data_IF_852837128361
#
_entry.id   IF_852837128361
#
_cell.length_a   1.000
_cell.length_b   1.000
_cell.length_c   1.000
_cell.angle_alpha   90.00
_cell.angle_beta   90.00
_cell.angle_gamma   90.00
#
_symmetry.space_group_name_H-M   'P 1'
#
loop_
_entity.id
_entity.type
_entity.pdbx_description
1 polymer ?
#
# COMPACT_ATOMS: atom_id res chain seq x y z
N UNK A 1 17.06 -20.89 -42.99
CA UNK A 1 17.69 -21.15 -41.70
C UNK A 1 16.52 -20.28 -41.01
N UNK A 2 15.57 -21.00 -40.01
CA UNK A 2 14.96 -20.65 -39.64
C UNK A 2 15.10 -20.12 -38.25
N UNK A 3 15.45 -18.63 -38.33
CA UNK A 3 15.56 -17.83 -36.85
C UNK A 3 14.51 -18.22 -35.91
N UNK A 4 15.77 -18.60 -34.97
CA UNK A 4 15.62 -19.07 -33.86
C UNK A 4 14.74 -18.05 -32.83
N UNK A 5 13.15 -17.68 -32.63
CA UNK A 5 12.91 -16.31 -32.16
C UNK A 5 13.21 -17.22 -30.16
N UNK A 6 14.22 -16.10 -30.06
CA UNK A 6 14.55 -16.30 -28.51
C UNK A 6 13.14 -15.74 -27.89
N UNK A 7 12.23 -16.14 -27.14
CA UNK A 7 11.39 -15.27 -26.49
C UNK A 7 11.94 -14.79 -25.62
N UNK A 8 11.53 -13.98 -24.88
CA UNK A 8 12.05 -12.80 -24.00
C UNK A 8 11.69 -13.50 -23.01
N UNK A 9 12.41 -13.61 -21.54
CA UNK A 9 12.13 -14.39 -20.62
C UNK A 9 11.58 -13.13 -19.56
N UNK A 10 10.95 -13.56 -18.90
CA UNK A 10 10.79 -12.79 -17.35
C UNK A 10 11.75 -12.24 -16.72
N UNK A 11 11.64 -10.54 -16.37
CA UNK A 11 12.67 -9.95 -15.86
C UNK A 11 12.47 -9.87 -14.10
N UNK A 12 11.42 -10.93 -13.15
CA UNK A 12 11.44 -11.05 -12.02
C UNK A 12 13.08 -11.55 -11.34
N UNK A 13 13.34 -10.79 -10.63
CA UNK A 13 14.46 -11.54 -9.16
C UNK A 13 13.77 -11.94 -8.34
N UNK A 14 13.71 -13.45 -7.90
CA UNK A 14 13.28 -14.15 -6.68
C UNK A 14 13.85 -13.56 -5.49
N UNK A 15 13.50 -13.56 -4.35
CA UNK A 15 14.41 -13.38 -3.39
C UNK A 15 15.91 -14.48 -2.66
N UNK A 16 15.92 -15.08 -3.70
CA UNK A 16 17.27 -15.85 -3.85
C UNK A 16 18.35 -14.98 -4.63
N UNK A 17 18.24 -14.11 -5.22
CA UNK A 17 18.78 -13.52 -6.42
C UNK A 17 18.80 -14.35 -7.62
N UNK A 18 18.00 -15.17 -8.13
CA UNK A 18 18.00 -15.90 -9.35
C UNK A 18 16.88 -15.22 -10.35
N UNK A 19 16.54 -15.00 -11.51
CA UNK A 19 15.94 -14.71 -12.05
C UNK A 19 14.94 -15.64 -12.79
N UNK A 20 13.52 -15.41 -12.98
CA UNK A 20 12.68 -16.15 -13.20
C UNK A 20 12.97 -16.17 -14.91
N UNK A 21 13.21 -17.66 -15.01
CA UNK A 21 13.26 -18.07 -16.11
C UNK A 21 12.01 -18.36 -17.46
N UNK A 22 10.90 -18.29 -16.79
CA UNK A 22 9.34 -17.96 -17.20
C UNK A 22 10.01 -17.26 -18.92
N UNK A 23 8.68 -17.68 -19.92
CA UNK A 23 8.60 -16.87 -21.02
C UNK A 23 7.54 -16.03 -20.21
N UNK A 24 8.01 -14.15 -20.85
CA UNK A 24 7.36 -12.90 -20.70
C UNK A 24 6.19 -12.83 -21.41
N UNK A 25 5.03 -12.43 -21.30
CA UNK A 25 4.23 -12.49 -22.42
C UNK A 25 4.49 -11.72 -23.02
N UNK A 26 3.52 -11.39 -24.49
CA UNK A 26 3.52 -10.37 -25.22
C UNK A 26 3.61 -9.04 -24.81
N UNK A 27 5.07 -8.33 -25.28
CA UNK A 27 5.01 -6.69 -24.71
C UNK A 27 4.77 -6.69 -23.40
N UNK A 28 5.24 -7.75 -22.49
CA UNK A 28 5.53 -7.25 -21.09
C UNK A 28 6.99 -7.78 -20.49
N UNK A 29 7.49 -7.52 -19.71
CA UNK A 29 8.59 -7.54 -19.43
C UNK A 29 8.57 -8.73 -18.37
N UNK A 30 7.30 -9.12 -17.60
CA UNK A 30 7.08 -10.45 -17.06
C UNK A 30 6.26 -11.87 -17.37
N UNK A 31 6.46 -12.41 -16.93
CA UNK A 31 5.28 -13.95 -17.04
C UNK A 31 3.98 -13.74 -16.53
N UNK A 32 3.10 -14.42 -16.99
CA UNK A 32 1.47 -14.54 -16.68
C UNK A 32 1.74 -14.22 -15.16
N UNK A 33 2.88 -15.02 -14.30
CA UNK A 33 2.28 -15.36 -12.94
C UNK A 33 2.68 -14.29 -12.09
N UNK A 34 3.96 -13.63 -12.45
CA UNK A 34 4.88 -12.08 -11.98
C UNK A 34 4.13 -11.13 -12.08
N UNK A 35 3.37 -10.87 -13.47
CA UNK A 35 2.34 -10.10 -13.90
C UNK A 35 1.31 -10.25 -12.79
N UNK A 36 0.47 -11.54 -13.09
CA UNK A 36 -0.51 -11.31 -11.60
C UNK A 36 -0.08 -10.48 -10.44
N UNK A 37 0.91 -11.54 -10.08
CA UNK A 37 1.18 -11.02 -8.60
C UNK A 37 1.51 -9.62 -8.29
N UNK A 38 2.49 -8.70 -9.48
CA UNK A 38 2.04 -7.25 -9.27
C UNK A 38 1.54 -6.93 -9.32
N UNK A 39 0.12 -7.08 -10.06
CA UNK A 39 -1.04 -6.38 -9.64
C UNK A 39 -1.88 -6.87 -8.45
N UNK A 40 -1.68 -7.99 -7.60
CA UNK A 40 -2.33 -8.18 -6.79
C UNK A 40 -1.63 -7.57 -5.69
N UNK A 41 -0.32 -7.49 -5.76
CA UNK A 41 0.64 -6.90 -4.25
C UNK A 41 0.43 -5.35 -4.43
N UNK A 42 -0.08 -4.36 -5.87
CA UNK A 42 -0.12 -3.21 -5.89
C UNK A 42 -1.81 -3.06 -5.62
N UNK A 43 -2.91 -4.25 -5.51
CA UNK A 43 -3.92 -3.40 -4.77
C UNK A 43 -3.89 -3.83 -3.36
N UNK A 44 -2.82 -4.76 -2.57
CA UNK A 44 -3.36 -5.20 -1.06
C UNK A 44 -2.49 -3.50 -0.59
N UNK A 45 -1.53 -3.38 -1.59
CA UNK A 45 -0.58 -1.83 -0.60
C UNK A 45 -1.80 -0.52 -0.52
N UNK A 46 -2.24 -0.70 -1.66
CA UNK A 46 -3.38 0.54 -2.10
C UNK A 46 -4.24 0.37 -0.37
N UNK A 47 -4.73 -1.06 -0.12
CA UNK A 47 -5.43 -0.89 0.74
C UNK A 47 -4.85 -0.96 2.03
N UNK A 48 -3.89 -1.07 2.30
CA UNK A 48 -2.98 -0.70 3.34
C UNK A 48 -2.92 0.68 3.76
N UNK A 49 -2.48 1.81 2.84
CA UNK A 49 -2.36 3.22 2.90
C UNK A 49 -3.77 3.42 3.29
N UNK A 50 -4.98 3.31 3.32
CA UNK A 50 -6.72 3.64 3.41
C UNK A 50 -6.94 3.13 4.75
N UNK A 51 -6.69 2.15 5.74
CA UNK A 51 -7.22 1.76 6.61
C UNK A 51 -6.38 1.45 7.45
N UNK A 52 -6.04 1.72 8.99
CA UNK A 52 -5.57 1.64 10.38
C UNK A 52 -5.88 0.13 10.38
N UNK A 53 -7.04 -0.66 10.00
CA UNK A 53 -7.03 -1.96 10.05
C UNK A 53 -6.54 -2.56 8.84
N UNK A 54 -5.70 -2.63 7.72
CA UNK A 54 -5.21 -3.14 7.06
C UNK A 54 -4.51 -4.26 7.20
N UNK A 55 -4.76 -4.87 6.41
CA UNK A 55 -3.78 -6.76 6.80
C UNK A 55 -2.59 -6.58 6.44
N UNK A 56 -2.09 -7.90 7.24
CA UNK A 56 -0.27 -8.10 6.98
C UNK A 56 -0.35 -7.90 6.00
N UNK A 57 0.22 -7.43 4.81
CA UNK A 57 1.14 -7.95 3.59
C UNK A 57 2.21 -8.54 3.78
N UNK A 58 1.83 -9.67 3.63
CA UNK A 58 3.38 -10.88 3.05
C UNK A 58 3.48 -10.51 1.87
N UNK A 59 5.04 -11.43 1.40
CA UNK A 59 5.37 -11.04 0.69
C UNK A 59 5.31 -12.51 -0.05
N UNK A 60 5.78 -12.49 -1.77
CA UNK A 60 5.52 -13.29 -2.38
C UNK A 60 6.27 -15.12 -1.77
N UNK A 61 5.15 -16.10 -1.85
CA UNK A 61 5.93 -17.10 -1.13
C UNK A 61 6.58 -18.33 -2.17
N UNK A 62 7.51 -17.76 -3.02
CA UNK A 62 8.05 -18.50 -3.82
C UNK A 62 9.47 -19.03 -4.45
N UNK A 63 10.01 -18.90 -3.05
CA UNK A 63 11.26 -19.36 -2.50
C UNK A 63 11.82 -19.68 -1.10
N UNK A 64 12.85 -20.17 -0.15
CA UNK A 64 12.87 -20.34 1.03
C UNK A 64 13.36 -18.96 1.35
N UNK A 65 13.92 -18.24 0.62
CA UNK A 65 14.48 -16.87 0.98
C UNK A 65 13.34 -16.19 1.20
N UNK A 66 12.72 -15.68 0.63
CA UNK A 66 10.54 -15.43 0.54
C UNK A 66 10.25 -15.54 1.62
N UNK A 67 9.57 -16.97 2.06
CA UNK A 67 9.30 -17.60 3.20
C UNK A 67 9.87 -17.01 4.38
N UNK A 68 11.21 -17.47 4.48
CA UNK A 68 12.26 -16.43 5.94
C UNK A 68 11.83 -14.92 5.71
N UNK A 69 12.04 -14.22 4.56
CA UNK A 69 10.85 -13.00 5.07
C UNK A 69 10.18 -12.55 5.39
N UNK A 70 8.83 -13.33 4.80
CA UNK A 70 7.64 -13.31 5.65
C UNK A 70 7.55 -13.97 7.11
N UNK A 71 8.47 -14.64 7.69
CA UNK A 71 8.10 -15.01 9.17
C UNK A 71 9.05 -13.69 9.41
N UNK A 72 10.13 -13.26 9.30
CA UNK A 72 10.38 -11.41 9.88
C UNK A 72 9.55 -10.56 9.94
N UNK A 73 9.24 -10.55 8.99
CA UNK A 73 7.36 -9.79 8.88
C UNK A 73 6.39 -9.82 9.54
N UNK A 74 6.33 -11.12 9.90
CA UNK A 74 5.20 -11.89 11.27
C UNK A 74 5.06 -11.40 12.17
N UNK A 75 6.93 -12.03 13.16
CA UNK A 75 7.54 -11.57 14.07
C UNK A 75 7.88 -9.75 14.33
N UNK A 76 8.24 -9.14 13.46
CA UNK A 76 7.93 -7.57 13.51
C UNK A 76 6.66 -6.70 13.84
N UNK A 77 5.52 -7.64 12.81
CA UNK A 77 4.24 -7.57 13.15
C UNK A 77 3.75 -7.41 14.87
N UNK A 78 3.97 -8.86 15.41
CA UNK A 78 4.21 -8.68 16.30
C UNK A 78 4.35 -8.58 17.84
N UNK A 79 5.78 -8.04 17.20
CA UNK A 79 6.55 -7.21 18.37
C UNK A 79 5.55 -5.65 18.37
N UNK A 80 5.55 -5.06 17.32
CA UNK A 80 4.95 -3.82 17.37
C UNK A 80 3.32 -3.74 17.89
N UNK A 81 2.96 -4.82 18.05
CA UNK A 81 1.76 -5.11 18.52
C UNK A 81 0.59 -5.18 17.40
N UNK A 82 0.77 -5.35 15.96
CA UNK A 82 -0.02 -4.63 14.73
C UNK A 82 -0.99 -5.96 14.58
N UNK A 83 -0.47 -7.18 15.03
CA UNK A 83 -1.17 -8.91 15.45
C UNK A 83 -1.02 -8.98 16.45
N UNK A 84 -2.27 -9.96 17.27
CA UNK A 84 -2.48 -10.61 18.24
C UNK A 84 -1.76 -11.96 17.86
N UNK A 85 -0.84 -12.70 19.46
CA UNK A 85 -0.59 -13.75 19.57
C UNK A 85 -1.28 -14.91 18.99
N UNK A 86 -2.27 -15.02 18.50
CA UNK A 86 -3.06 -15.92 18.30
C UNK A 86 -3.28 -16.13 16.50
N UNK A 87 -3.60 -14.61 16.01
CA UNK A 87 -2.81 -14.43 14.61
C UNK A 87 -1.83 -14.89 14.01
N UNK A 88 -0.58 -14.45 15.04
CA UNK A 88 0.78 -14.85 14.98
C UNK A 88 0.87 -16.60 14.68
N UNK A 89 0.21 -17.18 15.42
CA UNK A 89 0.17 -18.06 15.15
C UNK A 89 0.31 -19.11 14.22
N UNK A 90 -1.34 -18.91 13.94
CA UNK A 90 -1.60 -19.02 12.61
C UNK A 90 -1.07 -18.54 10.78
N UNK A 91 -0.52 -17.38 11.32
CA UNK A 91 0.71 -17.20 10.07
C UNK A 91 1.81 -17.87 9.98
N UNK A 92 2.27 -18.09 11.15
CA UNK A 92 4.04 -19.17 11.36
C UNK A 92 2.85 -20.06 11.05
N UNK A 93 2.15 -21.06 10.81
CA UNK A 93 1.98 -22.47 10.75
C UNK A 93 1.74 -22.49 9.99
N UNK A 94 0.60 -21.68 8.94
CA UNK A 94 0.85 -21.30 7.78
C UNK A 94 1.99 -21.40 6.89
N UNK A 95 2.67 -20.26 7.26
CA UNK A 95 4.81 -20.57 6.75
C UNK A 95 4.88 -21.44 7.03
N UNK A 96 4.91 -22.51 8.05
CA UNK A 96 5.60 -23.62 7.63
C UNK A 96 5.08 -24.67 7.44
N UNK A 97 3.91 -24.60 6.90
CA UNK A 97 3.05 -25.50 6.04
C UNK A 97 3.91 -25.10 4.33
N UNK A 98 4.04 -23.67 4.20
CA UNK A 98 4.30 -23.00 2.79
C UNK A 98 6.02 -23.76 2.67
N UNK A 99 6.77 -23.75 3.48
CA UNK A 99 8.29 -23.73 3.72
C UNK A 99 7.98 -25.50 3.56
N UNK A 100 7.26 -26.59 4.08
CA UNK A 100 7.22 -27.79 3.71
C UNK A 100 6.44 -28.39 2.40
N UNK A 101 5.77 -27.54 1.60
CA UNK A 101 4.99 -27.51 0.04
C UNK A 101 6.51 -27.15 -0.38
N UNK A 102 7.41 -26.16 -0.43
CA UNK A 102 7.89 -25.71 -1.46
C UNK A 102 8.88 -26.85 -1.83
N UNK A 103 9.47 -27.47 -0.83
CA UNK A 103 10.08 -28.55 -1.45
C UNK A 103 9.26 -29.89 -2.57
N UNK A 104 8.53 -29.64 -2.05
CA UNK A 104 7.37 -31.44 -2.76
C UNK A 104 6.63 -30.65 -3.71
N UNK A 105 6.22 -29.27 -4.31
CA UNK A 105 5.22 -28.68 -4.69
C UNK A 105 6.06 -28.45 -6.47
N UNK A 106 5.54 -29.83 -7.17
CA UNK A 106 5.53 -30.06 -8.76
C UNK A 106 4.04 -29.92 -8.71
N UNK A 107 3.95 -28.80 -9.62
CA UNK A 107 3.27 -27.92 -10.21
C UNK A 107 3.30 -28.66 -11.24
N UNK A 108 2.51 -30.21 -11.82
CA UNK A 108 2.72 -30.81 -13.22
C UNK A 108 2.26 -29.69 -13.65
N UNK A 109 3.00 -29.29 -14.89
CA UNK A 109 2.15 -28.71 -15.87
C UNK A 109 2.27 -29.80 -17.10
N UNK A 110 0.89 -30.19 -17.56
CA UNK A 110 0.43 -31.10 -18.35
C UNK A 110 0.70 -30.44 -19.71
N UNK A 111 1.85 -30.79 -20.13
CA UNK A 111 2.41 -30.12 -21.19
C UNK A 111 1.67 -30.30 -22.66
N UNK A 112 0.24 -31.07 -22.47
CA UNK A 112 -0.33 -31.26 -23.20
C UNK A 112 -1.74 -30.72 -23.56
N UNK A 113 -2.06 -29.62 -22.36
CA UNK A 113 -3.72 -29.12 -22.07
C UNK A 113 -3.19 -27.68 -21.72
N UNK A 114 -2.13 -27.21 -22.37
CA UNK A 114 -1.91 -25.38 -22.37
C UNK A 114 -2.52 -25.07 -23.45
N UNK A 115 -4.05 -25.00 -23.66
CA UNK A 115 -4.86 -24.35 -24.20
C UNK A 115 -5.05 -23.02 -23.54
N UNK A 116 -5.05 -21.99 -23.79
CA UNK A 116 -5.02 -20.86 -23.44
C UNK A 116 -6.17 -20.45 -24.03
N UNK A 117 -7.49 -20.46 -23.26
CA UNK A 117 -8.53 -19.44 -23.83
C UNK A 117 -8.38 -18.07 -23.31
N UNK A 118 -8.33 -17.45 -24.64
CA UNK A 118 -8.36 -15.77 -24.44
C UNK A 118 -8.92 -14.93 -23.77
N UNK A 119 -10.06 -15.70 -23.07
CA UNK A 119 -11.11 -14.63 -22.52
C UNK A 119 -10.99 -15.00 -20.93
N UNK A 120 -10.22 -15.57 -20.45
CA UNK A 120 -10.25 -15.48 -19.04
C UNK A 120 -9.90 -15.11 -18.49
N UNK A 121 -9.34 -13.76 -18.46
CA UNK A 121 -8.35 -12.77 -17.62
C UNK A 121 -8.98 -11.21 -17.71
N UNK A 122 -10.26 -10.82 -18.53
CA UNK A 122 -10.30 -9.70 -18.67
C UNK A 122 -12.13 -9.89 -17.62
N UNK A 123 -12.81 -10.50 -17.83
CA UNK A 123 -14.15 -10.35 -17.21
C UNK A 123 -13.92 -10.59 -15.83
N UNK A 124 -13.20 -11.93 -15.11
CA UNK A 124 -12.66 -12.11 -13.65
C UNK A 124 -12.45 -11.19 -13.01
N UNK A 125 -11.49 -10.26 -13.48
CA UNK A 125 -10.33 -9.10 -12.87
C UNK A 125 -11.29 -8.08 -12.74
N UNK A 126 -12.14 -7.69 -13.77
CA UNK A 126 -12.84 -6.85 -13.65
C UNK A 126 -14.18 -6.85 -13.10
N UNK A 127 -14.86 -7.60 -12.95
CA UNK A 127 -15.67 -7.99 -11.73
C UNK A 127 -15.23 -7.97 -10.34
N UNK A 128 -14.10 -8.51 -9.93
CA UNK A 128 -13.42 -8.04 -8.55
C UNK A 128 -12.91 -6.83 -8.32
N UNK A 129 -12.32 -6.31 -10.05
CA UNK A 129 -12.13 -4.39 -9.60
C UNK A 129 -13.67 -3.33 -8.86
N UNK A 130 -14.50 -3.71 -9.93
CA UNK A 130 -16.27 -2.98 -9.16
C UNK A 130 -16.11 -3.95 -7.91
N UNK A 131 -16.29 -5.14 -7.97
CA UNK A 131 -16.66 -5.58 -6.18
C UNK A 131 -15.88 -4.82 -5.24
N UNK A 132 -14.56 -4.63 -5.40
CA UNK A 132 -13.70 -3.74 -4.14
C UNK A 132 -13.79 -2.43 -4.40
N UNK A 133 -14.12 -1.85 -5.84
CA UNK A 133 -14.61 -0.45 -5.58
C UNK A 133 -16.13 0.20 -5.02
N UNK A 134 -16.43 -0.84 -5.06
CA UNK A 134 -18.28 -0.74 -4.24
C UNK A 134 -17.97 -0.45 -2.69
N UNK A 135 -17.25 -1.52 -2.23
CA UNK A 135 -16.91 -1.94 -0.89
C UNK A 135 -16.03 -0.67 -0.23
N UNK A 136 -15.41 -0.41 -1.19
CA UNK A 136 -14.77 0.75 -0.95
C UNK A 136 -15.22 2.55 -0.99
N UNK A 137 -16.32 2.03 -1.57
CA UNK A 137 -17.62 3.38 -1.58
C UNK A 137 -18.32 3.30 -0.99
N UNK A 138 -18.79 2.17 -0.17
CA UNK A 138 -19.90 2.05 0.85
C UNK A 138 -19.07 2.29 2.22
N UNK A 139 -17.98 1.95 2.32
CA UNK A 139 -16.91 2.43 3.65
C UNK A 139 -16.88 3.91 3.86
N UNK A 140 -16.91 4.44 2.59
CA UNK A 140 -16.27 6.01 2.48
C UNK A 140 -17.38 6.47 3.23
N UNK A 141 -18.64 6.09 2.27
CA UNK A 141 -19.71 6.98 2.90
C UNK A 141 -20.27 6.24 4.47
N UNK A 142 -19.93 5.53 5.11
CA UNK A 142 -20.03 5.22 6.06
C UNK A 142 -19.25 5.86 6.97
N UNK A 143 -17.84 5.96 6.76
CA UNK A 143 -17.39 7.13 7.47
C UNK A 143 -17.60 8.24 7.50
N UNK A 144 -18.16 9.02 5.97
CA UNK A 144 -18.72 9.97 6.32
C UNK A 144 -19.97 10.21 6.68
N UNK A 145 -20.65 9.62 7.13
CA UNK A 145 -21.77 9.64 7.75
C UNK A 145 -21.65 9.14 9.38
N UNK A 146 -20.76 8.47 9.85
CA UNK A 146 -20.10 8.89 11.03
C UNK A 146 -19.57 10.17 11.24
N UNK A 147 -18.65 10.56 10.34
CA UNK A 147 -18.06 12.19 11.09
C UNK A 147 -19.13 12.99 10.99
N UNK A 148 -20.26 12.94 10.08
CA UNK A 148 -21.19 14.13 9.83
C UNK A 148 -21.91 13.58 11.22
N UNK A 149 -22.88 12.77 11.31
CA UNK A 149 -22.74 12.56 13.26
C UNK A 149 -22.37 13.37 14.15
N UNK A 150 -20.63 12.71 14.48
CA UNK A 150 -19.62 13.41 15.27
C UNK A 150 -19.67 15.21 15.17
N UNK A 151 -19.78 15.36 13.38
CA UNK A 151 -19.51 16.75 13.87
C UNK A 151 -21.30 17.78 13.97
N UNK A 152 -22.51 17.03 13.92
CA UNK A 152 -23.66 17.62 14.68
C UNK A 152 -23.51 17.26 15.84
N UNK A 153 -23.49 16.34 16.36
CA UNK A 153 -23.46 15.98 17.93
C UNK A 153 -22.09 17.43 18.64
N UNK A 154 -20.98 17.56 17.72
CA UNK A 154 -20.20 18.42 17.99
C UNK A 154 -20.90 19.79 18.06
N UNK A 155 -21.42 20.19 17.40
CA UNK A 155 -22.05 21.52 17.03
C UNK A 155 -23.28 21.46 18.03
N UNK A 156 -24.19 20.46 18.56
CA UNK A 156 -25.20 20.25 19.33
C UNK A 156 -24.53 20.71 21.03
N UNK A 157 -23.35 20.21 21.46
CA UNK A 157 -22.70 20.32 22.41
C UNK A 157 -21.98 22.01 22.32
N UNK A 158 -21.80 22.24 21.42
CA UNK A 158 -21.06 23.79 21.24
C UNK A 158 -22.66 24.48 21.40
N UNK A 159 -23.46 24.64 20.52
CA UNK A 159 -24.60 25.23 20.89
C UNK A 159 -25.47 25.52 22.18
N UNK A 160 -25.45 24.32 23.04
CA UNK A 160 -26.00 24.03 24.24
C UNK A 160 -25.68 25.81 24.95
N UNK A 161 -26.24 26.88 25.57
CA UNK A 161 -26.02 27.79 26.33
C UNK A 161 -25.88 27.20 27.83
N UNK A 162 -26.16 26.23 28.02
CA UNK A 162 -25.72 25.94 29.24
C UNK A 162 -24.51 24.97 29.93
N UNK A 163 -23.85 24.67 28.26
CA UNK A 163 -22.74 23.67 28.67
C UNK A 163 -21.53 24.21 29.08
N UNK A 164 -21.23 25.25 29.71
CA UNK A 164 -20.10 26.08 30.89
C UNK A 164 -18.68 26.82 29.82
N UNK A 165 -18.75 26.37 29.14
CA UNK A 165 -17.16 26.73 27.99
C UNK A 165 -17.00 28.13 27.57
N UNK A 166 -16.49 28.59 28.44
CA UNK A 166 -15.93 30.12 28.41
C UNK A 166 -15.87 30.44 26.90
N UNK A 167 -15.54 31.51 25.97
CA UNK A 167 -15.04 31.55 24.67
C UNK A 167 -13.67 31.74 24.81
N UNK A 168 -13.22 31.61 24.13
CA UNK A 168 -11.06 31.70 24.34
C UNK A 168 -11.00 32.78 23.93
N UNK A 169 -10.49 33.76 24.29
CA UNK A 169 -10.31 35.27 23.90
C UNK A 169 -9.48 35.39 23.19
N UNK A 170 -9.97 36.30 22.39
CA UNK A 170 -9.94 36.67 21.12
C UNK A 170 -8.62 37.81 20.37
N UNK A 171 -7.88 37.01 20.02
CA UNK A 171 -5.95 38.11 20.00
C UNK A 171 -6.60 39.19 19.20
N UNK A 172 -6.58 40.38 19.72
CA UNK A 172 -7.03 41.44 19.22
C UNK A 172 -5.95 41.48 17.58
N UNK A 173 -6.48 42.01 16.72
CA UNK A 173 -5.80 42.21 15.44
C UNK A 173 -4.58 43.34 16.21
N UNK A 174 -3.34 42.66 15.77
CA UNK A 174 -1.82 44.07 15.88
C UNK A 174 -2.20 44.98 15.37
N UNK A 175 -2.39 46.13 15.69
CA UNK A 175 -1.99 47.25 15.11
C UNK A 175 -0.95 47.61 13.66
N UNK A 176 -1.17 48.67 12.92
CA UNK A 176 0.11 48.35 12.05
C UNK A 176 0.63 49.50 12.72
N UNK A 177 2.28 48.86 12.75
CA UNK A 177 3.28 50.00 13.59
C UNK A 177 3.79 50.45 12.79
N UNK A 178 3.53 51.62 13.12
CA UNK A 178 3.78 53.30 12.15
C UNK A 178 5.05 53.57 11.86
N UNK A 179 5.58 53.24 10.74
CA UNK A 179 6.98 53.84 10.39
C UNK A 179 7.31 55.10 10.68
N UNK A 180 8.60 55.42 11.79
CA UNK A 180 9.31 56.32 12.08
C UNK A 180 9.85 56.87 10.80
N UNK A 181 9.33 58.22 10.42
CA UNK A 181 10.18 58.65 9.48
C UNK A 181 10.89 59.91 10.58
N UNK A 182 12.47 59.84 10.29
CA UNK A 182 14.02 60.64 10.63
C UNK A 182 15.22 59.91 10.55
N UNK A 183 15.52 60.67 9.43
CA UNK A 183 16.15 61.79 8.87
C UNK A 183 17.51 62.06 9.30
N UNK A 184 18.51 61.89 8.41
CA UNK A 184 19.63 62.78 8.13
C UNK A 184 21.10 62.12 7.81
N UNK A 185 21.33 62.85 6.48
CA UNK A 185 22.62 62.04 5.35
C UNK A 185 23.34 62.59 6.62
N UNK A 186 25.29 61.57 6.08
CA UNK A 186 25.91 62.39 5.66
C UNK A 186 27.08 61.27 4.97
N UNK A 187 27.54 61.41 3.70
CA UNK A 187 28.18 60.43 3.01
C UNK A 187 29.74 60.70 3.30
N UNK A 188 30.65 59.74 3.95
CA UNK A 188 32.50 59.89 2.84
C UNK A 188 32.77 58.75 2.95
N UNK A 189 33.52 58.34 1.67
CA UNK A 189 33.94 56.74 1.40
C UNK A 189 35.48 57.09 1.31
N UNK A 190 35.75 55.66 1.65
CA UNK A 190 37.27 55.41 0.81
C UNK A 190 37.70 54.07 0.96
N UNK A 191 38.36 53.37 -0.50
CA UNK A 191 39.71 52.69 -0.97
C UNK A 191 39.21 51.37 -0.27
N UNK A 192 39.76 50.19 -1.40
CA UNK A 192 39.97 48.83 -1.30
C UNK A 192 41.54 48.87 -0.67
N UNK A 193 41.52 47.69 0.46
CA UNK A 193 42.68 47.14 0.16
C UNK A 193 42.29 45.47 -0.26
#
# INVERSE_FOLDING_TARGET
MASQIKAKTCHHIKANGTCCKSPALTNEDYCYFHTAQRQRMRRQRRVEHKSLHAPLVLPLLEDAESIQIAIGDVLNALIIGRIDHKTAGLLLYGLQTAASNIRQAKFAVAADQAEFPSEYRDAENELLEKEIAEDLAQERQRQAAEIAKMQKERERVFADPNSGIAPLPTKKPSQPVAENKSGAARAVGLSRK
#
